data_IF_486072070293
#
_entry.id   IF_486072070293
#
_cell.length_a   1.000
_cell.length_b   1.000
_cell.length_c   1.000
_cell.angle_alpha   90.00
_cell.angle_beta   90.00
_cell.angle_gamma   90.00
#
_symmetry.space_group_name_H-M   'P 1'
#
loop_
_entity.id
_entity.type
_entity.pdbx_description
1 polymer ?
#
# COMPACT_ATOMS: atom_id res chain seq x y z
N UNK A 1 7.94 -18.50 5.35
CA UNK A 1 6.76 -18.19 5.30
C UNK A 1 5.57 -18.56 5.84
N UNK A 2 4.53 -18.36 6.57
CA UNK A 2 3.45 -18.99 6.64
C UNK A 2 2.33 -18.31 5.75
N UNK A 3 1.15 -18.94 6.11
CA UNK A 3 0.17 -18.47 5.03
C UNK A 3 -1.35 -19.33 6.06
N UNK A 4 -1.85 -17.63 7.07
CA UNK A 4 -2.93 -18.23 7.24
C UNK A 4 -4.53 -17.73 6.76
N UNK A 5 -5.26 -18.48 6.67
CA UNK A 5 -6.52 -18.43 6.05
C UNK A 5 -8.10 -18.00 6.82
N UNK A 6 -8.57 -17.71 6.60
CA UNK A 6 -10.04 -17.76 7.80
C UNK A 6 -11.57 -18.18 6.43
N UNK A 7 -11.98 -19.01 5.76
CA UNK A 7 -13.10 -19.76 5.04
C UNK A 7 -14.18 -18.65 5.62
N UNK A 8 -14.33 -18.22 6.82
CA UNK A 8 -15.61 -17.73 7.46
C UNK A 8 -15.41 -16.24 7.28
N UNK A 9 -14.04 -15.60 6.63
CA UNK A 9 -14.18 -14.27 6.69
C UNK A 9 -15.54 -13.42 5.73
N UNK A 10 -15.98 -12.48 6.06
CA UNK A 10 -17.19 -11.70 5.67
C UNK A 10 -16.28 -11.07 4.89
N UNK A 11 -16.99 -10.80 3.69
CA UNK A 11 -16.38 -9.86 2.31
C UNK A 11 -16.67 -8.87 2.22
N UNK A 12 -16.05 -7.48 2.88
CA UNK A 12 -16.77 -6.23 2.53
C UNK A 12 -17.23 -5.85 1.78
N UNK A 13 -18.37 -5.18 1.76
CA UNK A 13 -18.95 -4.54 0.47
C UNK A 13 -18.19 -4.14 -0.71
N UNK A 14 -17.53 -3.07 -0.59
CA UNK A 14 -16.35 -2.66 -1.54
C UNK A 14 -15.60 -3.57 -2.17
N UNK A 15 -15.59 -5.11 -1.81
CA UNK A 15 -14.94 -6.08 -2.28
C UNK A 15 -15.91 -6.65 -3.51
N UNK A 16 -17.21 -6.90 -2.61
CA UNK A 16 -18.42 -7.89 -3.47
C UNK A 16 -19.13 -7.58 -4.05
N UNK A 17 -19.23 -6.33 -4.39
CA UNK A 17 -20.83 -5.84 -5.53
C UNK A 17 -20.53 -5.69 -6.58
N UNK A 18 -18.77 -5.48 -6.68
CA UNK A 18 -18.58 -4.85 -8.18
C UNK A 18 -17.05 -5.62 -8.74
N UNK A 19 -16.80 -5.45 -9.94
CA UNK A 19 -15.71 -5.97 -10.48
C UNK A 19 -14.55 -4.44 -10.28
N UNK A 20 -13.71 -4.20 -9.61
CA UNK A 20 -12.76 -3.42 -9.75
C UNK A 20 -11.94 -3.53 -10.39
N UNK A 21 -11.31 -2.58 -11.18
CA UNK A 21 -10.12 -2.45 -12.23
C UNK A 21 -10.60 -3.38 -13.14
N UNK A 22 -12.43 -3.59 -13.26
CA UNK A 22 -12.87 -4.44 -14.51
C UNK A 22 -12.71 -5.91 -14.65
N UNK A 23 -12.09 -6.48 -13.23
CA UNK A 23 -10.79 -7.78 -13.13
C UNK A 23 -12.25 -8.70 -12.38
N UNK A 24 -12.26 -9.46 -13.24
CA UNK A 24 -13.88 -10.41 -12.79
C UNK A 24 -13.46 -11.01 -11.97
N UNK A 25 -14.91 -11.21 -10.95
CA UNK A 25 -14.31 -11.37 -9.60
C UNK A 25 -13.63 -10.93 -8.59
N UNK A 26 -13.64 -9.32 -9.01
CA UNK A 26 -12.56 -8.71 -8.19
C UNK A 26 -11.39 -9.33 -8.08
N UNK A 27 -10.76 -9.27 -6.83
CA UNK A 27 -9.77 -10.05 -6.57
C UNK A 27 -9.95 -11.49 -5.83
N UNK A 28 -11.16 -11.91 -5.08
CA UNK A 28 -11.42 -12.42 -3.89
C UNK A 28 -12.44 -13.81 -4.95
N UNK A 29 -12.50 -13.83 -6.54
CA UNK A 29 -13.26 -14.89 -6.12
C UNK A 29 -12.58 -15.96 -7.01
N UNK A 30 -13.37 -17.44 -6.66
CA UNK A 30 -12.56 -18.72 -6.63
C UNK A 30 -13.32 -19.42 -7.04
N UNK A 31 -12.41 -20.01 -8.37
CA UNK A 31 -13.22 -21.06 -9.38
C UNK A 31 -13.51 -22.65 -8.64
N UNK A 32 -12.26 -22.64 -8.08
CA UNK A 32 -11.76 -23.86 -7.40
C UNK A 32 -11.07 -23.95 -5.78
N UNK A 33 -11.26 -25.12 -5.04
CA UNK A 33 -10.48 -25.02 -3.66
C UNK A 33 -9.42 -24.76 -4.17
N UNK A 34 -8.54 -23.99 -3.25
CA UNK A 34 -7.16 -23.48 -3.17
C UNK A 34 -6.63 -22.97 -5.11
N UNK A 35 -7.39 -21.82 -5.17
CA UNK A 35 -7.25 -21.30 -6.35
C UNK A 35 -6.43 -20.13 -6.06
N UNK A 36 -5.33 -19.58 -7.23
CA UNK A 36 -4.25 -19.07 -7.49
C UNK A 36 -4.71 -17.60 -8.46
N UNK A 37 -5.77 -17.85 -9.34
CA UNK A 37 -6.36 -17.30 -10.61
C UNK A 37 -6.15 -15.78 -10.08
N UNK A 38 -7.19 -15.60 -9.50
CA UNK A 38 -6.73 -13.75 -9.53
C UNK A 38 -5.58 -13.62 -8.83
N UNK A 39 -4.42 -13.85 -8.35
CA UNK A 39 -3.21 -13.69 -7.96
C UNK A 39 -2.36 -13.31 -8.96
N UNK A 40 -2.91 -14.69 -9.84
CA UNK A 40 -2.24 -14.73 -10.91
C UNK A 40 -2.66 -13.44 -11.94
N UNK A 41 -3.73 -13.65 -12.42
CA UNK A 41 -4.07 -12.28 -12.89
C UNK A 41 -3.53 -10.81 -12.84
N UNK A 42 -3.66 -10.63 -11.41
CA UNK A 42 -3.30 -9.47 -10.82
C UNK A 42 -1.52 -8.92 -10.84
N UNK A 43 -1.23 -10.39 -10.86
CA UNK A 43 0.24 -10.31 -11.32
C UNK A 43 0.75 -9.78 -12.65
N UNK A 44 0.26 -10.08 -13.81
CA UNK A 44 -0.07 -10.15 -15.02
C UNK A 44 -0.60 -8.91 -15.52
N UNK A 45 -1.86 -8.75 -14.85
CA UNK A 45 -2.82 -7.51 -15.79
C UNK A 45 -2.14 -6.28 -15.28
N UNK A 46 -1.33 -6.15 -14.24
CA UNK A 46 -0.72 -4.44 -14.47
C UNK A 46 0.61 -4.53 -15.09
N UNK A 47 1.08 -5.44 -16.05
CA UNK A 47 1.70 -5.76 -16.81
C UNK A 47 1.07 -5.09 -18.17
N UNK A 48 0.12 -5.47 -18.33
CA UNK A 48 -1.29 -5.28 -19.65
C UNK A 48 -1.18 -3.73 -19.43
N UNK A 49 -1.89 -3.79 -18.19
CA UNK A 49 -2.08 -1.88 -18.12
C UNK A 49 -1.29 -1.08 -18.29
N UNK A 50 -0.40 -1.46 -18.15
CA UNK A 50 0.72 -0.37 -18.29
C UNK A 50 2.00 -0.39 -19.03
N UNK A 51 1.08 -1.25 -20.12
CA UNK A 51 1.54 -1.80 -21.70
C UNK A 51 3.50 -2.19 -21.22
N UNK A 52 3.62 -3.30 -22.41
CA UNK A 52 5.29 -3.47 -22.38
C UNK A 52 6.13 -2.28 -22.36
N UNK A 53 5.33 -1.28 -22.54
CA UNK A 53 6.15 0.04 -23.02
C UNK A 53 7.62 0.32 -21.46
N UNK A 54 6.91 0.12 -20.43
CA UNK A 54 7.85 0.17 -19.35
C UNK A 54 9.20 -0.19 -19.48
N UNK A 55 10.13 -0.01 -19.39
CA UNK A 55 11.58 -0.47 -19.24
C UNK A 55 11.55 -1.58 -17.76
N UNK A 56 12.10 -2.14 -18.17
CA UNK A 56 12.34 -3.31 -17.01
C UNK A 56 13.05 -2.28 -15.49
N UNK A 57 13.43 -1.63 -15.75
CA UNK A 57 14.36 -0.96 -14.63
C UNK A 57 13.44 0.09 -13.97
N UNK A 58 11.98 0.71 -14.15
CA UNK A 58 11.23 1.39 -13.58
C UNK A 58 10.27 0.19 -12.65
N UNK A 59 10.49 -1.63 -12.95
CA UNK A 59 9.61 -2.18 -12.21
C UNK A 59 10.05 -2.17 -10.18
N UNK A 60 10.86 -1.28 -9.83
CA UNK A 60 11.60 -1.10 -8.56
C UNK A 60 10.77 -1.39 -7.34
N UNK A 61 9.34 -0.76 -8.00
CA UNK A 61 8.13 -0.85 -6.94
C UNK A 61 7.80 0.18 -6.09
N UNK A 62 6.46 1.20 -5.75
CA UNK A 62 6.45 1.86 -4.56
C UNK A 62 6.98 1.57 -3.48
N UNK A 63 7.08 -0.08 -2.92
CA UNK A 63 7.63 0.11 -1.61
C UNK A 63 9.28 0.15 -1.78
N UNK A 64 9.59 -0.44 -2.69
CA UNK A 64 11.39 -0.35 -2.58
C UNK A 64 11.57 1.25 -2.87
N UNK A 65 10.64 2.39 -3.26
CA UNK A 65 10.90 3.50 -3.20
C UNK A 65 10.72 3.84 -1.66
N UNK A 66 9.79 3.43 -1.17
CA UNK A 66 9.44 4.05 0.26
C UNK A 66 10.32 3.42 1.29
N UNK A 67 10.33 2.39 1.16
CA UNK A 67 11.72 1.64 1.91
C UNK A 67 12.92 2.31 1.78
N UNK A 68 13.99 2.60 0.90
CA UNK A 68 15.10 3.33 0.67
C UNK A 68 14.50 4.95 1.51
N UNK A 69 13.24 5.87 0.68
CA UNK A 69 13.34 6.70 1.51
C UNK A 69 12.91 6.94 2.72
N UNK A 70 12.54 5.74 3.79
CA UNK A 70 12.65 5.74 4.89
C UNK A 70 14.27 5.25 5.34
N UNK A 71 14.80 4.39 5.03
CA UNK A 71 16.40 4.00 5.57
C UNK A 71 17.35 5.39 5.38
N UNK A 72 16.87 6.63 4.68
CA UNK A 72 17.47 7.86 4.26
C UNK A 72 16.92 8.74 5.25
N UNK A 73 15.73 9.06 5.43
CA UNK A 73 15.58 10.01 5.87
C UNK A 73 15.19 9.44 7.75
N UNK A 74 15.18 8.34 8.00
CA UNK A 74 14.90 8.04 9.23
C UNK A 74 15.60 6.94 9.76
N UNK A 75 17.82 7.01 9.74
CA UNK A 75 18.87 6.45 9.55
C UNK A 75 18.20 5.25 11.08
N UNK A 76 17.93 5.87 12.06
CA UNK A 76 18.13 5.24 13.33
C UNK A 76 16.77 4.45 13.33
N UNK A 77 15.62 4.85 12.65
CA UNK A 77 14.80 3.88 12.63
C UNK A 77 14.70 2.13 11.85
N UNK A 78 14.85 1.47 13.04
CA UNK A 78 15.01 -0.03 12.54
C UNK A 78 13.70 -1.34 13.11
N UNK A 79 12.78 -1.25 12.04
CA UNK A 79 11.47 -2.07 12.44
C UNK A 79 11.94 -3.54 12.56
N UNK A 80 11.57 -3.62 13.13
CA UNK A 80 11.31 -5.51 13.57
C UNK A 80 10.45 -5.99 12.86
N UNK A 81 9.19 -5.56 13.16
CA UNK A 81 7.93 -6.21 12.67
C UNK A 81 6.96 -4.99 11.63
N UNK A 82 6.96 -5.77 10.36
CA UNK A 82 6.29 -5.11 9.44
C UNK A 82 4.92 -5.13 9.17
N UNK A 83 4.29 -4.72 8.68
CA UNK A 83 2.88 -5.23 8.29
C UNK A 83 2.20 -3.96 6.92
N UNK A 84 2.19 -4.86 6.31
CA UNK A 84 1.33 -4.56 4.90
C UNK A 84 -0.45 -4.74 5.31
N UNK A 85 -1.10 -3.83 5.03
CA UNK A 85 -2.62 -3.86 4.55
C UNK A 85 -3.06 -3.44 3.16
N UNK A 86 -3.60 -5.19 2.62
CA UNK A 86 -4.11 -4.48 1.21
C UNK A 86 -2.73 -5.08 0.26
N UNK A 87 -2.03 -6.20 1.01
CA UNK A 87 -0.93 -6.76 0.62
C UNK A 87 -1.11 -7.45 -0.91
N UNK A 88 -2.61 -8.28 -1.23
CA UNK A 88 -2.76 -8.39 -2.40
C UNK A 88 -1.61 -9.90 -2.70
N UNK A 89 -0.68 -9.30 -3.35
CA UNK A 89 0.18 -10.78 -3.87
C UNK A 89 1.66 -10.45 -3.35
N UNK A 90 1.82 -9.56 -2.30
CA UNK A 90 2.98 -9.29 -1.58
C UNK A 90 3.68 -8.39 -2.75
N UNK A 91 3.35 -7.58 -3.87
CA UNK A 91 4.29 -7.13 -4.19
C UNK A 91 5.02 -5.85 -3.64
N UNK A 92 4.40 -5.01 -2.88
CA UNK A 92 5.10 -4.11 -2.02
C UNK A 92 5.57 -3.97 -0.52
N UNK A 93 5.42 -5.67 -0.01
CA UNK A 93 5.85 -6.08 1.31
C UNK A 93 7.31 -6.87 0.83
N UNK A 94 7.64 -7.16 0.13
CA UNK A 94 8.91 -7.91 -0.18
C UNK A 94 10.00 -6.94 -0.13
N UNK A 95 10.04 -5.63 -0.61
CA UNK A 95 11.12 -5.00 -0.55
C UNK A 95 11.62 -4.30 0.14
N UNK A 96 11.15 -4.35 1.34
CA UNK A 96 11.29 -4.17 2.79
C UNK A 96 12.08 -5.09 3.35
N UNK A 97 12.38 -5.92 3.13
CA UNK A 97 13.44 -7.23 3.38
C UNK A 97 14.80 -6.94 2.64
N UNK A 98 14.87 -6.15 1.39
CA UNK A 98 16.43 -5.51 1.17
C UNK A 98 16.86 -4.34 1.45
N UNK A 99 16.08 -3.79 2.52
CA UNK A 99 16.19 -2.76 3.47
C UNK A 99 16.27 -3.48 4.64
N UNK A 100 15.77 -3.95 5.12
CA UNK A 100 15.16 -4.44 6.65
C UNK A 100 15.23 -5.91 6.71
N UNK A 101 16.53 -6.64 6.44
CA UNK A 101 16.61 -8.33 6.01
C UNK A 101 16.31 -8.61 7.23
N UNK A 102 16.25 -8.09 8.54
CA UNK A 102 16.02 -8.71 9.82
C UNK A 102 14.68 -8.88 10.44
N UNK A 103 13.71 -8.01 9.46
CA UNK A 103 12.78 -7.32 10.18
C UNK A 103 10.97 -8.59 9.63
N UNK A 104 10.55 -9.08 10.67
CA UNK A 104 9.28 -9.85 10.00
C UNK A 104 8.26 -9.37 9.40
N UNK A 105 8.11 -9.91 8.25
CA UNK A 105 6.98 -9.60 7.22
C UNK A 105 5.79 -9.84 7.65
N UNK A 106 5.19 -9.27 7.57
CA UNK A 106 3.37 -9.64 7.63
C UNK A 106 2.31 -8.95 6.18
N UNK A 107 2.10 -9.57 5.93
CA UNK A 107 0.94 -8.86 4.73
C UNK A 107 -0.60 -9.18 5.10
N UNK A 108 -1.69 -8.33 5.15
CA UNK A 108 -3.32 -9.00 5.21
C UNK A 108 -4.11 -8.45 4.03
N UNK A 109 -4.99 -9.20 3.67
CA UNK A 109 -5.51 -9.04 2.94
C UNK A 109 -6.95 -10.00 2.74
N UNK A 110 -7.84 -9.37 2.17
CA UNK A 110 -9.12 -10.18 2.20
C UNK A 110 -9.48 -11.02 1.53
N UNK A 111 -8.67 -11.57 0.22
CA UNK A 111 -8.67 -11.94 -0.95
C UNK A 111 -7.77 -13.52 -0.94
N UNK A 112 -8.24 -14.53 -0.43
CA UNK A 112 -7.78 -15.95 -0.14
C UNK A 112 -6.76 -16.23 -1.60
N UNK A 113 -7.50 -16.15 -2.95
CA UNK A 113 -6.63 -16.51 -4.01
C UNK A 113 -5.24 -15.55 -4.12
N UNK A 114 -5.34 -13.99 -3.74
CA UNK A 114 -4.63 -13.53 -3.65
C UNK A 114 -3.20 -13.63 -2.78
N UNK A 115 -3.59 -14.00 -1.51
CA UNK A 115 -2.54 -14.22 -0.49
C UNK A 115 -2.02 -16.29 -0.95
N UNK A 116 -2.68 -17.15 -1.50
CA UNK A 116 -2.44 -17.99 -1.73
C UNK A 116 -1.06 -17.71 -3.01
N UNK A 117 -1.38 -17.07 -4.20
CA UNK A 117 -0.31 -16.75 -4.72
C UNK A 117 0.55 -15.59 -4.47
N UNK A 118 0.28 -14.96 -3.36
CA UNK A 118 1.61 -14.28 -2.53
C UNK A 118 2.95 -15.12 -1.39
N UNK A 119 2.30 -16.16 -0.83
CA UNK A 119 2.75 -17.00 -0.50
C UNK A 119 3.87 -17.89 -1.52
N UNK A 120 2.91 -18.09 -2.53
CA UNK A 120 3.96 -19.27 -3.02
C UNK A 120 4.81 -18.57 -3.47
N UNK A 121 4.67 -17.05 -4.38
CA UNK A 121 5.85 -16.24 -4.70
C UNK A 121 6.72 -15.85 -3.35
N UNK A 122 6.40 -15.74 -1.99
CA UNK A 122 7.97 -15.41 -1.14
C UNK A 122 8.72 -16.93 -1.18
N UNK A 123 7.86 -17.84 -1.23
CA UNK A 123 8.94 -19.62 -1.02
C UNK A 123 9.57 -19.45 -2.55
N UNK A 124 9.25 -19.22 -3.34
CA UNK A 124 9.76 -18.84 -4.72
C UNK A 124 11.06 -18.14 -4.67
N UNK A 125 10.96 -16.82 -3.88
CA UNK A 125 11.92 -15.64 -3.91
C UNK A 125 12.81 -15.96 -2.42
N UNK A 126 12.58 -16.94 -1.57
CA UNK A 126 13.50 -17.34 -0.84
C UNK A 126 12.91 -15.97 0.45
N UNK A 127 12.15 -15.26 0.61
CA UNK A 127 11.43 -14.74 1.35
C UNK A 127 10.43 -14.70 2.30
N UNK A 128 10.97 -14.71 3.85
CA UNK A 128 10.27 -14.79 4.74
C UNK A 128 9.27 -14.20 5.47
N UNK A 129 8.08 -14.51 5.15
CA UNK A 129 6.91 -13.49 5.27
C UNK A 129 5.60 -14.13 5.81
N UNK A 130 4.70 -13.73 6.39
CA UNK A 130 3.51 -14.53 6.78
C UNK A 130 2.36 -13.64 6.08
N UNK A 131 1.48 -14.34 5.09
CA UNK A 131 0.35 -13.91 4.95
C UNK A 131 -0.79 -14.57 5.86
N UNK A 132 -2.10 -13.30 6.41
CA UNK A 132 -2.84 -13.58 6.65
C UNK A 132 -3.81 -12.98 5.96
N UNK A 133 -5.40 -13.79 5.49
CA UNK A 133 -6.61 -13.17 5.38
C UNK A 133 -7.33 -12.43 6.97
N UNK A 134 -7.52 -11.52 6.54
CA UNK A 134 -7.97 -10.51 7.71
C UNK A 134 -8.77 -9.22 6.81
N UNK A 135 -9.52 -8.68 7.45
CA UNK A 135 -10.62 -7.17 7.00
C UNK A 135 -9.05 -6.60 7.69
N UNK A 136 -8.59 -5.39 6.90
CA UNK A 136 -8.22 -4.67 7.74
C UNK A 136 -8.49 -3.91 8.97
N UNK A 137 -9.98 -3.94 8.25
CA UNK A 137 -10.93 -2.54 9.39
C UNK A 137 -11.03 -3.60 10.82
N UNK A 138 -10.69 -4.83 11.35
CA UNK A 138 -10.93 -4.89 12.63
C UNK A 138 -9.37 -5.88 12.27
N UNK A 139 -7.90 -6.01 12.79
CA UNK A 139 -6.79 -6.87 12.47
C UNK A 139 -7.37 -7.85 14.14
N UNK A 140 -6.69 -8.99 13.63
CA UNK A 140 -6.31 -9.98 14.71
C UNK A 140 -5.08 -10.10 15.35
N UNK A 141 -4.96 -8.69 15.45
CA UNK A 141 -3.36 -8.59 16.28
C UNK A 141 -3.49 -7.65 17.37
N UNK A 142 -2.80 -8.35 18.38
CA UNK A 142 -2.59 -7.07 19.82
C UNK A 142 -2.49 -6.12 19.69
N UNK A 143 -2.54 -5.36 20.29
CA UNK A 143 -2.33 -3.62 20.42
C UNK A 143 -0.76 -3.15 20.44
N UNK A 144 0.45 -2.52 19.84
CA UNK A 144 1.32 -1.99 19.80
C UNK A 144 2.30 -3.12 19.83
N UNK A 145 1.52 -4.15 18.33
CA UNK A 145 2.44 -4.99 18.11
C UNK A 145 3.15 -4.78 16.74
N UNK A 146 3.30 -4.03 15.66
CA UNK A 146 4.37 -3.57 14.84
C UNK A 146 4.84 -2.03 14.62
N UNK A 147 6.27 -2.36 14.23
CA UNK A 147 7.03 -0.99 14.63
C UNK A 147 6.85 -0.20 12.89
N UNK A 148 6.45 -1.00 11.75
CA UNK A 148 6.11 -0.27 10.85
C UNK A 148 4.63 -0.35 9.96
N UNK A 149 3.93 -0.09 9.63
CA UNK A 149 2.71 -0.29 8.99
C UNK A 149 2.68 0.77 7.82
N UNK A 150 2.63 -0.10 6.51
CA UNK A 150 2.31 0.07 5.43
C UNK A 150 0.82 -0.41 4.44
N UNK A 151 0.96 0.87 3.62
CA UNK A 151 -0.01 0.18 2.21
C UNK A 151 0.25 1.22 1.10
N UNK A 152 0.18 0.46 -0.27
CA UNK A 152 0.41 0.76 -1.50
C UNK A 152 -1.03 0.85 -2.01
N UNK A 153 -1.63 1.96 -2.94
CA UNK A 153 -2.56 2.16 -3.26
C UNK A 153 -4.07 1.29 -2.79
N UNK A 154 -4.31 1.16 -1.40
CA UNK A 154 -5.46 0.63 -0.92
C UNK A 154 -6.06 1.67 -0.41
N UNK A 155 -6.27 2.68 0.14
CA UNK A 155 -7.23 3.45 0.79
C UNK A 155 -8.65 4.01 -0.21
N UNK A 156 -7.69 4.56 -1.69
CA UNK A 156 -8.82 4.60 -2.91
C UNK A 156 -9.70 3.55 -3.06
N UNK A 157 -9.59 1.97 -2.91
CA UNK A 157 -10.33 1.19 -3.03
C UNK A 157 -11.07 1.30 -2.04
N UNK A 158 -11.16 1.84 -0.71
CA UNK A 158 -12.20 1.56 0.26
C UNK A 158 -12.98 2.79 0.63
N UNK A 159 -14.36 2.49 0.70
CA UNK A 159 -15.24 3.65 1.55
C UNK A 159 -14.70 4.71 2.54
N UNK A 160 -15.09 6.31 2.72
CA UNK A 160 -14.14 6.82 3.47
C UNK A 160 -14.50 6.03 5.06
N UNK A 161 -16.10 5.97 4.92
CA UNK A 161 -15.97 5.18 6.77
C UNK A 161 -15.11 4.04 6.67
N UNK A 162 -14.78 2.86 5.52
CA UNK A 162 -14.22 2.24 6.13
C UNK A 162 -12.47 2.69 6.12
N UNK A 163 -11.61 3.66 5.51
CA UNK A 163 -10.91 4.38 5.53
C UNK A 163 -10.46 4.78 6.95
N UNK A 164 -11.41 5.08 7.36
CA UNK A 164 -11.03 5.57 8.90
C UNK A 164 -11.00 4.73 9.78
N UNK A 165 -11.73 3.46 9.68
CA UNK A 165 -11.72 2.43 10.21
C UNK A 165 -10.28 1.72 10.21
N UNK A 166 -9.71 1.57 8.90
CA UNK A 166 -8.15 0.82 8.74
C UNK A 166 -7.30 2.04 9.87
N UNK A 167 -7.39 3.13 9.24
CA UNK A 167 -6.27 4.13 10.00
C UNK A 167 -6.69 3.94 11.34
N UNK A 168 -7.54 3.35 12.00
CA UNK A 168 -7.87 3.32 13.84
C UNK A 168 -7.10 2.34 14.07
N UNK A 169 -7.57 1.47 13.33
CA UNK A 169 -6.46 0.03 13.60
C UNK A 169 -5.15 0.32 13.28
N UNK A 170 -4.70 0.59 12.58
CA UNK A 170 -3.43 0.33 11.97
C UNK A 170 -2.72 1.50 13.01
N UNK A 171 -3.52 2.34 13.72
CA UNK A 171 -2.91 3.17 14.77
C UNK A 171 -2.96 2.46 16.07
N UNK A 172 -3.67 1.23 16.24
CA UNK A 172 -3.75 0.39 16.99
C UNK A 172 -2.96 -0.35 17.57
N UNK A 173 -2.89 -1.24 16.24
CA UNK A 173 -1.64 -2.00 16.21
C UNK A 173 0.04 -1.73 16.36
N UNK A 174 0.14 -0.57 15.91
CA UNK A 174 1.40 0.34 16.14
C UNK A 174 1.89 0.98 17.54
N UNK A 175 3.21 0.49 17.22
CA UNK A 175 3.74 0.69 18.45
C UNK A 175 4.15 1.69 19.20
N UNK A 176 4.20 2.57 20.48
CA UNK A 176 5.01 3.95 21.02
C UNK A 176 5.98 4.25 19.84
N UNK A 177 6.12 5.07 19.48
CA UNK A 177 7.59 5.17 18.48
C UNK A 177 7.64 4.54 17.08
N UNK A 178 6.72 3.84 16.87
CA UNK A 178 6.55 3.27 15.45
C UNK A 178 5.69 4.00 14.75
N UNK A 179 6.26 3.81 13.52
CA UNK A 179 5.47 4.59 11.60
C UNK A 179 4.29 4.05 11.27
N UNK A 180 3.31 4.62 10.44
CA UNK A 180 2.72 4.27 9.31
C UNK A 180 2.97 4.95 8.63
N UNK A 181 3.25 4.39 7.25
CA UNK A 181 3.29 5.58 5.81
C UNK A 181 2.75 4.65 5.00
N UNK A 182 1.94 4.98 4.43
CA UNK A 182 0.74 4.68 2.72
C UNK A 182 0.97 5.66 1.84
N UNK A 183 1.42 4.95 0.96
CA UNK A 183 1.35 5.48 -0.57
C UNK A 183 -0.07 5.49 -1.49
N UNK A 184 -0.06 6.88 -1.84
CA UNK A 184 -1.66 6.56 -2.50
C UNK A 184 -1.73 7.85 -3.58
N UNK A 185 -2.37 7.98 -3.89
CA UNK A 185 -3.12 9.07 -4.92
C UNK A 185 -3.00 10.23 -4.39
N UNK A 186 -2.87 11.42 -4.81
CA UNK A 186 -3.06 12.74 -3.89
C UNK A 186 -4.32 13.14 -3.68
N UNK A 187 -4.63 13.69 -2.87
CA UNK A 187 -5.70 14.72 -3.15
C UNK A 187 -5.90 15.79 -3.90
N UNK A 188 -7.00 15.62 -4.66
CA UNK A 188 -7.53 16.29 -5.78
C UNK A 188 -7.85 17.97 -5.63
N UNK A 189 -7.32 18.92 -4.53
CA UNK A 189 -6.74 19.94 -3.82
C UNK A 189 -5.49 20.33 -4.14
N UNK A 190 -4.42 19.29 -4.41
CA UNK A 190 -3.04 19.36 -4.63
C UNK A 190 -2.23 19.51 -6.05
N UNK A 191 -3.49 18.75 -7.18
CA UNK A 191 -3.11 18.82 -7.93
C UNK A 191 -3.77 19.45 -8.86
N UNK A 192 -3.21 19.87 -10.36
CA UNK A 192 -3.84 20.90 -10.98
C UNK A 192 -5.09 19.90 -12.12
N UNK A 193 -5.76 21.11 -12.57
CA UNK A 193 -7.15 20.72 -13.68
C UNK A 193 -6.84 19.65 -14.33
N UNK A 194 -5.68 19.78 -15.13
CA UNK A 194 -5.63 18.55 -16.09
C UNK A 194 -5.13 17.12 -15.77
N UNK A 195 -3.92 16.87 -14.48
CA UNK A 195 -4.50 15.68 -13.76
C UNK A 195 -5.23 15.66 -13.19
N UNK A 196 -6.05 16.16 -12.66
CA UNK A 196 -7.82 15.88 -11.64
C UNK A 196 -8.34 14.92 -12.36
N UNK A 197 -8.28 16.09 -14.27
CA UNK A 197 -9.54 15.14 -15.09
C UNK A 197 -8.80 13.88 -15.17
N UNK A 198 -7.96 13.48 -15.64
CA UNK A 198 -6.98 12.12 -16.14
C UNK A 198 -7.22 11.77 -14.97
N UNK A 199 -6.99 11.81 -13.54
CA UNK A 199 -7.35 10.90 -12.49
C UNK A 199 -8.58 10.34 -12.53
N UNK A 200 -9.76 11.79 -12.72
CA UNK A 200 -11.00 11.18 -12.42
C UNK A 200 -11.60 10.20 -14.28
N UNK A 201 -10.65 10.93 -15.33
CA UNK A 201 -10.99 9.81 -16.38
C UNK A 201 -10.62 8.29 -16.36
N UNK A 202 -9.38 7.92 -15.35
CA UNK A 202 -8.96 6.95 -15.12
C UNK A 202 -9.46 6.23 -14.11
N UNK A 203 -10.22 6.71 -12.80
CA UNK A 203 -11.39 6.34 -12.20
C UNK A 203 -12.93 5.53 -12.44
N UNK A 204 -13.30 6.40 -14.09
CA UNK A 204 -14.59 6.28 -14.62
C UNK A 204 -13.93 4.83 -15.83
N UNK A 205 -12.92 4.75 -16.09
CA UNK A 205 -12.72 3.74 -17.36
C UNK A 205 -12.40 2.44 -16.23
N UNK A 206 -11.64 2.55 -14.90
CA UNK A 206 -11.32 1.63 -13.96
C UNK A 206 -12.12 0.81 -13.04
N UNK A 207 -13.32 1.78 -12.84
CA UNK A 207 -14.59 1.04 -12.37
C UNK A 207 -14.00 1.16 -10.66
N UNK A 208 -13.72 2.03 -10.16
CA UNK A 208 -13.36 2.52 -9.01
C UNK A 208 -13.91 3.13 -8.17
N UNK A 209 -15.50 2.54 -7.58
CA UNK A 209 -16.20 3.21 -6.73
C UNK A 209 -15.57 4.81 -5.99
N UNK A 210 -14.87 4.46 -5.14
CA UNK A 210 -14.51 4.67 -4.35
C UNK A 210 -13.10 5.77 -4.12
N UNK A 211 -12.46 5.78 -5.22
CA UNK A 211 -11.43 6.84 -5.89
C UNK A 211 -11.57 8.22 -5.81
N UNK A 212 -12.50 8.52 -6.15
CA UNK A 212 -13.09 10.09 -6.26
C UNK A 212 -13.40 10.24 -4.87
N UNK A 213 -13.82 9.99 -3.72
CA UNK A 213 -14.01 10.01 -2.64
C UNK A 213 -13.11 10.20 -1.83
N UNK A 214 -12.40 9.40 -2.12
CA UNK A 214 -10.96 9.11 -1.36
C UNK A 214 -10.57 10.86 -1.51
N UNK A 215 -10.03 10.94 -3.17
CA UNK A 215 -9.09 12.09 -3.51
C UNK A 215 -9.78 13.09 -2.91
N UNK A 216 -11.07 13.30 -3.12
CA UNK A 216 -12.04 14.48 -2.33
C UNK A 216 -11.36 15.06 -0.38
N UNK A 217 -10.53 14.11 -0.30
CA UNK A 217 -10.62 14.28 1.12
C UNK A 217 -8.55 14.97 1.54
N UNK A 218 -8.45 15.33 2.31
CA UNK A 218 -7.36 15.62 2.99
C UNK A 218 -6.82 14.02 4.29
N UNK A 219 -5.84 14.22 3.68
CA UNK A 219 -5.17 12.81 4.36
C UNK A 219 -5.08 13.65 5.65
N UNK A 220 -4.96 14.98 6.06
CA UNK A 220 -4.51 15.29 7.17
C UNK A 220 -5.74 14.83 8.03
N UNK A 221 -7.02 15.21 7.63
CA UNK A 221 -8.27 14.91 8.32
C UNK A 221 -8.66 13.57 8.58
N UNK A 222 -8.08 12.67 7.76
CA UNK A 222 -8.48 11.33 7.95
C UNK A 222 -7.48 10.67 8.88
N UNK A 223 -6.55 10.98 8.84
CA UNK A 223 -5.27 10.84 10.10
C UNK A 223 -5.78 11.33 11.42
N UNK A 224 -6.66 12.96 11.97
CA UNK A 224 -6.82 13.07 12.50
C UNK A 224 -7.83 12.34 12.86
N UNK A 225 -8.82 11.71 12.04
CA UNK A 225 -9.89 11.02 12.37
C UNK A 225 -9.51 9.75 13.14
N UNK A 226 -8.19 9.29 12.89
CA UNK A 226 -7.56 7.81 13.48
C UNK A 226 -6.98 8.27 14.52
N UNK A 227 -7.39 9.44 15.23
CA UNK A 227 -6.38 9.68 16.52
C UNK A 227 -5.15 10.30 16.86
N UNK A 228 -4.47 10.60 15.18
CA UNK A 228 -3.28 11.05 15.30
C UNK A 228 -3.51 12.92 15.73
N UNK A 229 -2.70 13.10 16.12
CA UNK A 229 -2.05 14.78 16.52
C UNK A 229 -1.52 15.32 14.72
N UNK A 230 -1.87 16.29 14.73
CA UNK A 230 -0.88 17.14 13.70
C UNK A 230 0.58 17.05 13.94
N UNK A 231 0.89 16.93 14.95
CA UNK A 231 2.94 17.14 15.31
C UNK A 231 3.17 15.35 14.96
N UNK A 232 1.97 14.22 14.93
CA UNK A 232 2.29 13.00 14.75
C UNK A 232 2.23 12.76 13.02
N UNK A 233 1.81 13.83 12.36
CA UNK A 233 1.15 13.42 10.84
C UNK A 233 2.34 14.47 9.81
N UNK A 234 2.70 13.25 8.83
CA UNK A 234 3.63 14.09 7.98
C UNK A 234 3.09 14.01 6.36
N UNK A 235 3.46 14.21 5.65
CA UNK A 235 3.12 14.04 4.15
C UNK A 235 4.69 14.03 3.55
N UNK A 236 5.17 13.56 2.70
CA UNK A 236 5.82 13.27 1.30
C UNK A 236 5.46 13.19 -0.52
N UNK A 237 5.95 13.69 -0.96
CA UNK A 237 6.36 13.36 -2.38
C UNK A 237 8.35 12.70 -2.58
N UNK A 238 7.86 11.24 -2.96
CA UNK A 238 9.48 10.84 -3.26
C UNK A 238 9.14 10.48 -4.88
N UNK A 239 10.73 10.96 -5.46
CA UNK A 239 10.78 10.44 -6.93
C UNK A 239 10.61 8.61 -6.79
N UNK A 240 10.61 8.13 -8.37
CA UNK A 240 10.50 6.61 -8.17
C UNK A 240 11.92 6.03 -8.09
N UNK A 241 12.72 5.40 -7.52
CA UNK A 241 13.77 4.88 -7.01
C UNK A 241 14.49 3.98 -7.68
N UNK A 242 13.84 4.02 -9.36
CA UNK A 242 14.39 2.85 -10.29
C UNK A 242 14.89 3.91 -11.01
N UNK A 243 14.04 4.46 -11.31
CA UNK A 243 14.04 6.01 -12.66
C UNK A 243 14.95 6.93 -12.14
N UNK A 244 15.45 6.99 -10.60
CA UNK A 244 15.70 8.52 -10.56
C UNK A 244 17.06 8.41 -10.47
N UNK A 245 17.52 9.57 -10.48
CA UNK A 245 19.42 9.74 -10.10
C UNK A 245 19.13 9.69 -8.92
N UNK A 246 20.34 8.68 -8.31
CA UNK A 246 20.44 8.37 -6.47
C UNK A 246 20.99 9.19 -5.95
N UNK A 247 21.68 10.74 -6.24
CA UNK A 247 21.82 11.58 -5.97
C UNK A 247 20.62 12.63 -5.24
N UNK A 248 20.18 12.49 -6.43
CA UNK A 248 18.51 13.59 -6.53
C UNK A 248 17.83 13.03 -5.59
N UNK A 249 17.48 11.24 -5.59
CA UNK A 249 16.49 10.80 -4.61
C UNK A 249 17.21 11.09 -3.18
N UNK A 250 18.29 11.16 -2.88
CA UNK A 250 18.92 11.43 -1.66
C UNK A 250 18.86 12.49 -1.00
N UNK A 251 18.83 13.55 -2.22
CA UNK A 251 18.41 15.25 -1.77
C UNK A 251 17.25 14.87 -1.20
N UNK A 252 15.97 14.66 -2.12
CA UNK A 252 14.57 15.03 -2.06
C UNK A 252 14.13 14.42 -0.63
N UNK A 253 14.98 12.72 -0.17
CA UNK A 253 14.38 12.67 1.14
C UNK A 253 15.30 12.97 2.08
N UNK A 254 16.03 13.56 1.80
CA UNK A 254 16.54 14.57 3.22
C UNK A 254 15.73 16.09 3.25
N UNK A 255 15.22 16.57 2.34
CA UNK A 255 14.28 16.98 2.02
C UNK A 255 15.09 18.92 1.43
N UNK A 256 16.41 18.64 0.70
CA UNK A 256 17.68 18.99 0.31
C UNK A 256 17.19 19.76 -1.15
N UNK A 257 16.36 18.58 -2.32
CA UNK A 257 15.80 19.02 -3.32
C UNK A 257 14.23 18.95 -3.30
N UNK A 258 13.97 19.90 -4.08
CA UNK A 258 12.16 19.97 -4.67
C UNK A 258 11.85 18.27 -5.05
N UNK A 259 10.81 17.13 -4.48
CA UNK A 259 10.47 16.60 -5.38
C UNK A 259 9.54 16.57 -6.47
N UNK A 260 9.95 15.58 -7.52
CA UNK A 260 9.30 15.82 -8.59
C UNK A 260 7.75 15.72 -8.45
N UNK A 261 7.10 16.92 -10.11
CA UNK A 261 5.46 16.89 -9.26
C UNK A 261 5.07 15.75 -9.76
N UNK A 262 3.40 15.08 -9.14
CA UNK A 262 3.37 14.22 -9.61
C UNK A 262 2.70 14.08 -10.91
N UNK A 263 3.28 12.52 -11.14
CA UNK A 263 3.08 11.79 -12.49
C UNK A 263 3.21 10.39 -12.58
N UNK A 264 2.62 9.91 -13.37
CA UNK A 264 2.42 8.30 -13.42
C UNK A 264 4.06 7.56 -13.47
N UNK A 265 4.21 7.12 -12.45
CA UNK A 265 5.47 6.42 -12.46
C UNK A 265 6.75 7.32 -12.15
N UNK A 266 6.61 8.69 -11.48
CA UNK A 266 7.75 9.76 -11.65
C UNK A 266 8.03 9.70 -10.58
N UNK A 267 6.88 9.80 -9.90
CA UNK A 267 6.79 10.30 -7.86
C UNK A 267 5.83 9.41 -7.38
N UNK A 268 6.07 9.41 -5.64
CA UNK A 268 4.88 8.67 -5.20
C UNK A 268 4.63 9.57 -3.88
N UNK A 269 3.33 9.80 -3.63
CA UNK A 269 2.89 10.46 -2.85
C UNK A 269 2.00 9.68 -1.66
N UNK A 270 3.13 10.48 -0.40
CA UNK A 270 2.91 9.52 0.60
C UNK A 270 2.31 10.39 2.15
N UNK A 271 1.54 9.63 2.84
CA UNK A 271 0.83 10.34 3.95
C UNK A 271 1.30 9.35 5.37
N UNK A 272 1.50 10.07 6.16
CA UNK A 272 1.52 9.01 7.34
C UNK A 272 1.33 9.41 8.53
N UNK A 273 1.74 8.72 9.94
CA UNK A 273 2.33 9.56 11.19
C UNK A 273 3.33 8.46 11.94
N UNK A 274 3.75 9.22 13.17
CA UNK A 274 4.89 8.73 14.08
C UNK A 274 3.80 8.64 15.35
N UNK A 275 3.72 7.48 16.30
CA UNK A 275 2.92 7.37 17.44
C UNK A 275 3.61 7.82 18.16
N UNK A 276 2.73 8.70 18.87
CA UNK A 276 3.31 9.25 19.89
C UNK A 276 3.57 8.61 20.66
N UNK A 277 4.97 8.51 21.86
CA UNK A 277 5.30 7.26 22.59
C UNK A 277 4.57 7.49 24.00
#
# INVERSE_FOLDING_TARGET
GALTLDPELAMPDYVDTMDVHLMPGCWQDEHAEGDVAQGAIYAHGGQVFRGSLLPSKTRSGVAASVSKWLSIRYPEFKPEKILETGCTIGNNLFPYKDIYPDAELTGVDVAAPCLRYANARAVARGVDAHFSQQNAETLDFTDNSFDLVVSSFFFHELSVEATKRVLAECRRVLKPGGMMVHMELPPSSQVDAYYNFFLDWDNEHNNEPHYRDFRSRECADLMASAGFSADEYFTASIPDVGGADPAYFRQVALGEAEPPKHGIYTSWGLFGAVKAA
#
